data_IF_007475412732
#
_entry.id   IF_007475412732
#
_cell.length_a   1.000
_cell.length_b   1.000
_cell.length_c   1.000
_cell.angle_alpha   90.00
_cell.angle_beta   90.00
_cell.angle_gamma   90.00
#
_symmetry.space_group_name_H-M   'P 1'
#
loop_
_entity.id
_entity.type
_entity.pdbx_description
1 polymer ?
#
# COMPACT_ATOMS: atom_id res chain seq x y z
N UNK A 1 -33.48 -11.72 7.49
CA UNK A 1 -32.44 -12.32 8.29
C UNK A 1 -31.15 -12.24 7.13
N UNK A 2 -29.86 -11.47 7.03
CA UNK A 2 -28.90 -11.24 6.51
C UNK A 2 -28.03 -12.11 7.10
N UNK A 3 -27.74 -13.11 5.65
CA UNK A 3 -26.63 -13.97 5.53
C UNK A 3 -25.13 -13.34 5.35
N UNK A 4 -24.61 -13.42 6.89
CA UNK A 4 -23.13 -13.11 6.32
C UNK A 4 -22.07 -14.04 6.02
N UNK A 5 -22.21 -13.57 4.83
CA UNK A 5 -21.27 -14.16 4.23
C UNK A 5 -19.67 -14.14 4.49
N UNK A 6 -19.10 -15.01 5.80
CA UNK A 6 -17.96 -14.87 5.88
C UNK A 6 -16.93 -15.24 4.71
N UNK A 7 -15.67 -14.08 4.27
CA UNK A 7 -14.92 -14.25 3.64
C UNK A 7 -13.91 -15.84 4.07
N UNK A 8 -14.09 -16.82 3.15
CA UNK A 8 -13.17 -18.03 3.98
C UNK A 8 -11.33 -17.80 3.13
N UNK A 9 -10.64 -17.36 3.17
CA UNK A 9 -9.39 -17.48 2.89
C UNK A 9 -8.80 -18.57 3.06
N UNK A 10 -8.84 -19.69 2.07
CA UNK A 10 -8.78 -20.84 2.27
C UNK A 10 -7.42 -21.07 0.90
N UNK A 11 -6.15 -20.59 1.70
CA UNK A 11 -4.99 -21.66 1.10
C UNK A 11 -3.64 -20.23 1.43
N UNK A 12 -3.09 -20.03 2.45
CA UNK A 12 -1.76 -19.98 2.50
C UNK A 12 -1.12 -21.63 3.69
N UNK A 13 -1.67 -22.40 3.74
CA UNK A 13 -0.81 -23.35 4.87
C UNK A 13 0.34 -23.65 4.20
N UNK A 14 1.73 -23.68 4.40
CA UNK A 14 3.00 -24.68 4.23
C UNK A 14 4.11 -23.51 4.44
N UNK A 15 4.74 -23.26 5.53
CA UNK A 15 6.12 -23.62 5.75
C UNK A 15 6.46 -23.70 7.65
N UNK A 16 6.79 -24.99 7.68
CA UNK A 16 6.98 -25.42 9.09
C UNK A 16 8.29 -24.89 9.05
N UNK A 17 8.75 -24.28 10.21
CA UNK A 17 10.04 -24.50 11.12
C UNK A 17 9.79 -25.37 12.24
N UNK A 18 10.44 -26.35 11.97
CA UNK A 18 10.64 -27.55 13.34
C UNK A 18 11.58 -26.97 14.30
N UNK A 19 11.13 -26.50 15.46
CA UNK A 19 11.97 -26.41 16.53
C UNK A 19 13.22 -27.01 16.83
N UNK A 20 14.14 -26.55 17.52
CA UNK A 20 15.35 -26.97 18.54
C UNK A 20 15.30 -25.67 19.91
N UNK A 21 15.00 -26.68 20.82
CA UNK A 21 14.98 -25.83 22.05
C UNK A 21 16.30 -26.17 22.72
N UNK A 22 17.32 -25.38 23.22
CA UNK A 22 18.23 -25.68 24.01
C UNK A 22 18.85 -24.74 25.13
N UNK A 23 18.04 -25.02 26.38
CA UNK A 23 18.63 -24.17 27.69
C UNK A 23 20.58 -24.00 27.88
N UNK A 24 20.55 -23.03 28.20
CA UNK A 24 21.97 -22.57 28.62
C UNK A 24 22.00 -21.20 28.58
N UNK A 25 22.22 -20.27 29.60
CA UNK A 25 22.65 -20.39 30.75
C UNK A 25 23.04 -18.95 31.44
N UNK A 26 22.84 -18.25 32.99
CA UNK A 26 22.91 -17.28 33.58
C UNK A 26 24.46 -16.52 32.64
N UNK A 27 24.46 -14.98 33.04
CA UNK A 27 25.37 -14.25 33.37
C UNK A 27 25.19 -12.80 33.40
N UNK A 28 24.51 -11.98 34.63
CA UNK A 28 25.50 -10.93 35.25
C UNK A 28 25.03 -9.62 34.58
N UNK A 29 23.93 -8.39 35.48
CA UNK A 29 24.35 -7.91 36.17
C UNK A 29 25.44 -6.49 35.20
N UNK A 30 25.04 -5.68 34.80
CA UNK A 30 26.25 -4.23 34.92
C UNK A 30 25.44 -3.08 34.40
N UNK A 31 25.55 -2.61 35.98
CA UNK A 31 24.81 -0.98 35.93
C UNK A 31 25.77 -0.06 35.84
N UNK A 32 26.08 0.83 35.14
CA UNK A 32 26.88 2.35 34.79
C UNK A 32 25.75 3.13 34.36
N UNK A 33 26.08 4.61 35.01
CA UNK A 33 25.21 5.54 34.99
C UNK A 33 25.82 6.82 34.11
N UNK A 34 25.16 7.88 34.39
CA UNK A 34 25.09 8.81 33.43
C UNK A 34 26.16 10.00 33.31
N UNK A 35 26.63 10.64 32.19
CA UNK A 35 27.25 11.65 31.93
C UNK A 35 27.98 12.21 30.53
N UNK A 36 26.99 13.82 30.29
CA UNK A 36 27.39 14.69 29.66
C UNK A 36 28.41 15.02 28.44
N UNK A 37 27.47 15.85 27.77
CA UNK A 37 28.78 16.94 26.90
C UNK A 37 28.43 16.71 25.39
N UNK A 38 27.52 17.48 24.96
CA UNK A 38 27.57 18.47 23.88
C UNK A 38 28.70 18.60 22.93
N UNK A 39 29.07 19.13 21.95
CA UNK A 39 29.53 19.80 21.08
C UNK A 39 28.68 19.90 19.80
N UNK A 40 28.45 21.19 19.32
CA UNK A 40 27.80 21.28 18.27
C UNK A 40 28.60 21.76 16.66
N UNK A 41 28.18 22.27 15.47
CA UNK A 41 28.82 23.00 14.41
C UNK A 41 29.41 22.19 13.02
N UNK A 42 29.64 22.49 12.30
CA UNK A 42 28.31 23.60 11.30
C UNK A 42 28.22 22.73 10.11
N UNK A 43 27.17 23.34 9.48
CA UNK A 43 26.42 23.42 8.01
C UNK A 43 27.61 23.89 6.68
N UNK A 44 27.30 22.72 5.91
CA UNK A 44 28.16 23.61 4.83
C UNK A 44 27.22 22.64 3.25
N UNK A 45 26.13 23.61 2.69
CA UNK A 45 25.91 24.21 1.42
C UNK A 45 26.62 23.48 0.11
N UNK A 46 26.11 22.68 -0.73
CA UNK A 46 27.08 22.78 -1.72
C UNK A 46 26.06 22.56 -3.12
N UNK A 47 25.81 23.71 -3.60
CA UNK A 47 24.92 23.70 -4.69
C UNK A 47 26.22 23.16 -6.30
N UNK A 48 25.55 22.25 -7.02
CA UNK A 48 26.51 22.00 -8.27
C UNK A 48 25.13 21.23 -8.86
N UNK A 49 24.93 22.40 -9.87
CA UNK A 49 25.36 23.30 -11.23
C UNK A 49 24.31 22.20 -12.16
N UNK A 50 23.55 22.59 -12.99
CA UNK A 50 22.55 22.40 -14.02
C UNK A 50 23.50 21.48 -15.22
N UNK A 51 23.47 20.70 -15.76
CA UNK A 51 23.78 20.57 -17.25
C UNK A 51 22.70 20.28 -18.19
N UNK A 52 22.38 20.94 -19.40
CA UNK A 52 21.78 20.93 -20.22
C UNK A 52 21.53 19.23 -20.82
N UNK A 53 20.52 19.16 -21.36
CA UNK A 53 19.61 18.26 -21.82
C UNK A 53 20.12 18.29 -23.46
N UNK A 54 20.40 16.92 -24.04
CA UNK A 54 21.01 16.39 -25.33
C UNK A 54 19.54 15.58 -25.66
N UNK A 55 18.78 16.02 -26.95
CA UNK A 55 18.03 15.55 -27.84
C UNK A 55 18.80 14.43 -28.87
N UNK A 56 18.46 12.92 -28.65
CA UNK A 56 18.57 12.54 -29.98
C UNK A 56 17.66 11.69 -29.95
N UNK A 57 16.86 11.88 -30.97
CA UNK A 57 15.95 11.72 -32.24
C UNK A 57 16.68 10.20 -32.44
N UNK A 58 16.21 9.25 -32.47
CA UNK A 58 16.48 7.50 -32.50
C UNK A 58 15.16 7.35 -33.30
N UNK A 59 14.83 7.40 -34.57
CA UNK A 59 13.80 6.92 -35.91
C UNK A 59 14.59 5.96 -36.51
N UNK A 60 14.65 4.96 -36.32
CA UNK A 60 14.76 3.58 -37.38
C UNK A 60 13.14 3.04 -37.47
N UNK A 61 12.54 3.75 -38.76
CA UNK A 61 12.69 2.80 -39.84
C UNK A 61 11.77 1.56 -40.09
N UNK A 62 10.19 1.58 -40.41
CA UNK A 62 9.68 0.08 -40.81
C UNK A 62 10.37 -0.45 -41.87
N UNK A 63 10.94 -1.50 -41.54
CA UNK A 63 11.05 -2.40 -42.62
C UNK A 63 10.30 -3.32 -42.89
N UNK A 64 9.62 -2.90 -44.17
CA UNK A 64 8.78 -3.80 -45.36
C UNK A 64 9.38 -5.38 -45.75
N UNK A 65 8.94 -6.18 -45.09
CA UNK A 65 9.57 -7.72 -45.60
C UNK A 65 8.06 -8.57 -46.51
N UNK A 66 8.50 -8.71 -47.36
CA UNK A 66 7.72 -9.97 -48.11
C UNK A 66 7.32 -10.96 -47.67
N UNK A 67 6.22 -10.91 -47.93
CA UNK A 67 5.22 -12.44 -47.65
C UNK A 67 5.81 -13.94 -48.86
N UNK A 68 6.27 -14.72 -48.46
CA UNK A 68 6.83 -15.53 -49.52
C UNK A 68 5.34 -16.71 -48.85
N UNK A 69 4.51 -16.97 -49.70
CA UNK A 69 4.17 -18.13 -49.97
C UNK A 69 4.10 -19.58 -50.33
N UNK A 70 4.49 -20.17 -49.21
CA UNK A 70 5.08 -21.41 -49.20
C UNK A 70 5.81 -21.90 -48.29
N UNK A 71 4.69 -22.09 -47.11
CA UNK A 71 4.96 -23.03 -45.83
C UNK A 71 3.89 -23.47 -44.77
N UNK A 72 3.29 -24.74 -45.14
CA UNK A 72 2.58 -24.89 -43.95
C UNK A 72 3.33 -25.79 -42.79
N UNK A 73 3.36 -24.60 -42.01
CA UNK A 73 4.22 -24.89 -40.40
C UNK A 73 3.19 -24.26 -39.39
N UNK A 74 2.63 -25.49 -38.38
CA UNK A 74 1.79 -25.15 -37.44
C UNK A 74 2.33 -23.64 -36.65
N UNK A 75 1.60 -23.28 -36.46
CA UNK A 75 1.59 -21.62 -35.46
C UNK A 75 2.10 -22.23 -33.72
N UNK A 76 3.11 -22.79 -33.93
CA UNK A 76 3.84 -22.57 -32.29
C UNK A 76 3.54 -21.34 -32.12
N UNK A 77 2.10 -20.99 -31.46
CA UNK A 77 2.15 -19.97 -30.49
C UNK A 77 3.35 -20.07 -29.60
N UNK A 78 4.16 -19.05 -29.76
CA UNK A 78 5.21 -18.61 -28.67
C UNK A 78 3.77 -17.68 -27.83
N UNK A 79 3.32 -18.48 -26.55
CA UNK A 79 2.72 -18.04 -25.86
C UNK A 79 3.71 -16.81 -25.11
N UNK A 80 3.28 -15.47 -25.82
CA UNK A 80 4.22 -14.57 -25.29
C UNK A 80 4.25 -14.82 -23.69
N UNK A 81 5.85 -14.98 -23.10
CA UNK A 81 5.64 -14.69 -21.60
C UNK A 81 4.96 -13.75 -20.75
N UNK A 82 3.91 -14.22 -20.21
CA UNK A 82 3.14 -13.83 -19.52
C UNK A 82 4.02 -12.96 -18.33
N UNK A 83 3.27 -12.07 -18.20
CA UNK A 83 4.23 -10.32 -17.91
C UNK A 83 3.72 -11.12 -16.18
N UNK A 84 4.44 -11.38 -15.44
CA UNK A 84 3.92 -11.85 -13.76
C UNK A 84 3.02 -9.97 -13.41
N UNK A 85 3.28 -9.27 -14.10
CA UNK A 85 3.80 -7.72 -13.53
C UNK A 85 2.80 -6.86 -13.87
N UNK A 86 1.64 -7.22 -13.40
CA UNK A 86 0.52 -6.02 -13.94
C UNK A 86 0.57 -5.02 -12.15
N UNK A 87 1.21 -3.97 -12.61
CA UNK A 87 1.09 -3.22 -11.07
C UNK A 87 -0.51 -3.37 -10.95
N UNK A 88 -1.16 -3.85 -9.64
CA UNK A 88 -2.41 -3.93 -9.34
C UNK A 88 -3.25 -2.48 -9.38
N UNK A 89 -4.30 -2.56 -10.31
CA UNK A 89 -5.09 -1.38 -10.26
C UNK A 89 -5.63 -1.07 -9.67
N UNK A 90 -5.24 -0.46 -8.40
CA UNK A 90 -5.70 0.19 -7.15
C UNK A 90 -6.07 1.50 -6.97
N UNK A 91 -5.41 2.60 -8.16
CA UNK A 91 -5.53 3.77 -8.59
C UNK A 91 -6.81 4.51 -9.18
N UNK A 92 -7.63 5.51 -8.63
CA UNK A 92 -8.86 5.40 -9.00
C UNK A 92 -10.32 5.03 -8.20
N UNK A 93 -9.87 4.31 -7.49
CA UNK A 93 -10.50 3.70 -7.04
C UNK A 93 -11.28 3.98 -5.49
N UNK A 94 -12.30 3.71 -4.54
CA UNK A 94 -12.81 3.92 -3.66
C UNK A 94 -12.80 2.58 -2.92
N UNK A 95 -12.23 2.11 -1.66
CA UNK A 95 -11.83 1.03 -1.22
C UNK A 95 -12.14 1.34 0.57
N UNK A 96 -13.42 0.74 1.01
CA UNK A 96 -13.67 0.97 2.50
C UNK A 96 -12.93 -0.51 2.86
N UNK A 97 -12.68 -0.45 4.76
CA UNK A 97 -11.96 -1.26 5.20
C UNK A 97 -12.93 -2.18 5.27
N UNK A 98 -13.04 -3.21 5.27
CA UNK A 98 -13.33 -4.64 6.01
C UNK A 98 -13.16 -5.56 6.26
N UNK A 99 -11.85 -5.35 6.93
CA UNK A 99 -11.02 -6.45 7.89
C UNK A 99 -9.80 -6.03 8.32
N UNK A 100 -9.18 -6.13 9.64
CA UNK A 100 -8.08 -6.27 9.92
C UNK A 100 -7.00 -7.85 9.90
N UNK A 101 -5.89 -7.85 9.90
CA UNK A 101 -5.52 -8.94 9.56
C UNK A 101 -4.60 -9.24 10.32
N UNK A 102 -3.88 -10.77 10.74
CA UNK A 102 -2.58 -10.91 11.29
C UNK A 102 -2.36 -12.19 10.97
N UNK A 103 -0.89 -11.95 11.10
CA UNK A 103 -0.55 -13.33 10.18
C UNK A 103 -1.19 -13.81 8.68
N UNK A 104 -1.59 -12.93 7.70
CA UNK A 104 -2.39 -12.94 6.70
C UNK A 104 -3.68 -13.72 6.95
N UNK A 105 -3.81 -13.87 7.98
CA UNK A 105 -5.67 -14.14 8.33
C UNK A 105 -6.85 -13.19 8.61
N UNK A 106 -7.72 -13.04 7.85
CA UNK A 106 -8.53 -12.10 8.61
C UNK A 106 -8.94 -12.13 9.70
N UNK A 107 -8.58 -11.79 11.51
CA UNK A 107 -8.88 -12.26 12.48
C UNK A 107 -9.71 -10.92 12.99
N UNK A 108 -9.90 -9.84 12.46
CA UNK A 108 -11.30 -9.27 13.48
C UNK A 108 -11.78 -8.08 12.09
N UNK A 109 -13.00 -8.71 12.34
CA UNK A 109 -14.37 -8.01 11.77
C UNK A 109 -13.93 -6.28 11.75
N UNK A 110 -14.45 -5.08 10.68
CA UNK A 110 -14.63 -3.89 11.44
C UNK A 110 -15.61 -3.55 12.03
N UNK A 111 -15.81 -2.61 13.31
CA UNK A 111 -16.91 -2.77 14.07
C UNK A 111 -18.38 -2.21 13.17
N UNK A 112 -19.48 -2.55 13.64
CA UNK A 112 -20.16 -1.61 13.01
C UNK A 112 -20.46 -0.33 12.74
N UNK A 113 -20.95 0.63 11.48
CA UNK A 113 -21.14 1.93 12.00
C UNK A 113 -19.42 2.36 11.64
N UNK A 114 -18.61 1.51 11.94
CA UNK A 114 -16.91 2.70 11.42
C UNK A 114 -16.35 3.08 10.01
N UNK A 115 -16.89 4.03 9.87
CA UNK A 115 -16.48 4.80 8.28
C UNK A 115 -14.81 4.71 8.06
N UNK A 116 -14.44 3.70 7.78
CA UNK A 116 -12.79 3.48 7.63
C UNK A 116 -12.69 3.21 5.96
N UNK A 117 -12.04 3.85 5.35
CA UNK A 117 -11.60 3.91 3.72
C UNK A 117 -10.49 4.40 3.23
N UNK A 118 -10.29 4.26 2.23
CA UNK A 118 -9.39 5.07 1.50
C UNK A 118 -9.28 5.26 -0.03
N UNK A 119 -8.71 6.07 -0.85
CA UNK A 119 -8.85 6.25 -2.09
C UNK A 119 -7.06 6.64 -2.57
N UNK A 120 -6.75 6.02 -3.24
CA UNK A 120 -5.13 6.14 -4.11
C UNK A 120 -5.84 6.75 -5.31
N UNK A 121 -5.38 8.06 -5.92
CA UNK A 121 -5.30 9.18 -6.52
C UNK A 121 -4.32 9.93 -6.76
N UNK A 122 -3.83 10.10 -8.05
CA UNK A 122 -3.05 11.23 -8.61
C UNK A 122 -1.48 11.39 -7.53
N UNK A 123 -1.34 10.15 -7.10
CA UNK A 123 0.27 9.98 -6.28
C UNK A 123 -0.10 10.70 -4.72
N UNK A 124 -2.00 10.75 -4.72
CA UNK A 124 -2.15 11.07 -3.26
C UNK A 124 -2.67 9.91 -2.17
N UNK A 125 -3.22 9.66 -1.51
CA UNK A 125 -3.51 8.93 -0.47
C UNK A 125 -4.41 9.63 0.06
N UNK A 126 -5.95 9.45 0.29
CA UNK A 126 -6.85 10.15 0.79
C UNK A 126 -7.23 9.19 1.77
N UNK A 127 -7.69 9.14 3.17
CA UNK A 127 -8.21 8.01 4.05
C UNK A 127 -8.74 8.68 4.98
N UNK A 128 -10.02 8.08 5.58
CA UNK A 128 -10.67 7.87 6.97
C UNK A 128 -10.35 6.87 7.81
N UNK A 129 -9.92 6.92 8.85
CA UNK A 129 -10.17 5.90 9.78
C UNK A 129 -10.87 5.52 10.79
N UNK A 130 -11.96 5.47 10.89
CA UNK A 130 -13.53 6.04 11.64
C UNK A 130 -13.07 6.98 12.19
N UNK A 131 -12.60 7.77 13.11
CA UNK A 131 -12.39 9.02 13.77
C UNK A 131 -11.89 9.93 12.85
N UNK A 132 -10.86 9.37 12.49
CA UNK A 132 -10.03 10.74 11.95
C UNK A 132 -9.88 10.74 10.38
N UNK A 133 -10.00 11.91 9.52
CA UNK A 133 -9.06 11.79 8.22
C UNK A 133 -8.23 12.56 8.10
N UNK A 134 -7.16 12.02 6.85
CA UNK A 134 -6.18 12.43 6.14
C UNK A 134 -5.75 12.23 4.98
N UNK A 135 -3.93 12.30 4.35
CA UNK A 135 -3.50 12.02 3.31
C UNK A 135 -2.56 11.76 3.60
N UNK A 136 -1.83 11.61 2.77
CA UNK A 136 -0.51 11.54 2.18
C UNK A 136 0.20 11.11 0.79
N UNK A 137 1.38 11.63 0.38
CA UNK A 137 1.49 10.71 -0.77
C UNK A 137 2.25 9.70 -0.63
N UNK A 138 1.96 9.21 -1.83
CA UNK A 138 2.21 7.55 -2.11
C UNK A 138 2.97 7.18 -3.22
N UNK A 139 3.68 6.48 -3.89
CA UNK A 139 4.35 5.57 -4.45
C UNK A 139 4.02 4.20 -4.77
N UNK A 140 3.38 3.28 -6.01
CA UNK A 140 3.30 2.07 -6.19
C UNK A 140 4.52 1.26 -7.09
N UNK A 141 5.45 0.60 -6.75
CA UNK A 141 6.52 -0.52 -7.50
C UNK A 141 5.79 -1.75 -7.95
N UNK A 142 5.39 -2.29 -8.78
CA UNK A 142 4.57 -3.49 -8.97
C UNK A 142 3.53 -3.30 -7.68
N UNK A 143 3.58 -4.09 -6.80
CA UNK A 143 3.09 -4.87 -5.67
C UNK A 143 3.50 -3.79 -4.15
N UNK A 144 4.35 -3.19 -4.75
CA UNK A 144 4.96 -2.52 -3.39
C UNK A 144 4.13 -1.27 -3.40
N UNK A 145 3.35 -1.09 -2.20
CA UNK A 145 2.85 0.07 -2.01
C UNK A 145 3.53 0.91 -0.69
N UNK A 146 4.40 2.37 -1.35
CA UNK A 146 5.00 2.95 0.31
C UNK A 146 4.55 3.96 0.01
N UNK A 147 3.83 4.81 1.61
CA UNK A 147 3.25 5.66 1.90
C UNK A 147 4.08 6.63 2.19
N UNK A 148 4.46 7.58 2.09
CA UNK A 148 5.31 8.89 2.95
C UNK A 148 4.26 9.36 3.83
N UNK A 149 4.73 10.47 4.99
CA UNK A 149 4.10 10.48 6.69
C UNK A 149 2.91 10.68 6.38
N UNK A 150 2.39 10.32 6.88
CA UNK A 150 0.57 10.24 7.05
C UNK A 150 -0.18 11.75 8.12
N UNK A 151 -0.46 12.78 7.47
CA UNK A 151 -0.85 14.03 8.05
C UNK A 151 -2.80 13.34 8.57
N UNK A 152 -2.96 13.72 9.86
CA UNK A 152 -4.69 13.05 10.24
C UNK A 152 -4.64 14.39 10.89
N UNK A 153 -5.84 14.81 11.12
CA UNK A 153 -6.85 15.09 11.67
C UNK A 153 -6.43 14.66 13.50
N UNK A 154 -6.35 15.65 14.22
CA UNK A 154 -5.94 14.71 15.55
C UNK A 154 -7.28 15.11 16.78
N UNK A 155 -8.43 14.03 16.02
CA UNK A 155 -9.62 13.72 17.18
C UNK A 155 -9.36 12.73 18.46
N UNK A 156 -9.99 12.95 19.32
CA UNK A 156 -9.57 11.40 20.01
C UNK A 156 -11.22 10.66 19.41
N UNK A 157 -10.35 9.97 19.13
CA UNK A 157 -11.40 8.66 19.05
C UNK A 157 -12.34 7.88 20.08
N UNK A 158 -13.86 8.39 20.36
CA UNK A 158 -14.87 8.09 21.52
C UNK A 158 -14.83 6.54 21.55
N UNK A 159 -14.56 5.75 21.13
CA UNK A 159 -14.61 4.37 21.34
C UNK A 159 -13.24 3.55 20.57
N UNK A 160 -12.83 2.63 21.86
CA UNK A 160 -11.56 2.30 22.08
C UNK A 160 -11.57 1.48 20.53
N UNK A 161 -12.72 0.34 20.06
CA UNK A 161 -12.61 -0.42 19.33
C UNK A 161 -12.13 0.15 18.26
N UNK A 162 -12.79 1.60 17.24
CA UNK A 162 -12.64 2.57 16.25
C UNK A 162 -11.21 3.21 16.65
N UNK A 163 -10.55 3.24 17.57
CA UNK A 163 -9.38 3.67 18.41
C UNK A 163 -8.35 2.79 17.66
N UNK A 164 -8.82 1.16 17.61
CA UNK A 164 -7.72 0.42 17.25
C UNK A 164 -8.06 0.51 15.60
N UNK A 165 -8.53 0.20 14.83
CA UNK A 165 -9.22 0.59 13.44
C UNK A 165 -8.07 1.50 12.87
N UNK A 166 -8.05 2.55 13.82
CA UNK A 166 -7.09 4.11 13.33
C UNK A 166 -6.15 3.47 13.46
N UNK A 167 -5.34 2.94 14.58
CA UNK A 167 -3.80 2.71 14.73
C UNK A 167 -3.65 1.29 14.05
N UNK A 168 -4.53 0.23 13.81
CA UNK A 168 -4.29 -0.54 12.46
C UNK A 168 -4.45 0.42 11.26
N UNK A 169 -5.34 1.04 10.64
CA UNK A 169 -5.18 0.81 9.28
C UNK A 169 -3.75 2.10 9.46
N UNK A 170 -3.25 2.67 10.42
CA UNK A 170 -1.93 3.75 10.38
C UNK A 170 -0.76 3.24 10.10
N UNK A 171 -0.74 2.24 11.33
CA UNK A 171 0.46 1.83 11.41
C UNK A 171 0.38 0.40 10.13
N UNK A 172 -0.03 -0.14 9.43
CA UNK A 172 0.44 -0.78 8.05
C UNK A 172 0.39 0.67 6.84
N UNK A 173 -0.26 1.18 6.71
CA UNK A 173 -0.06 2.08 5.72
C UNK A 173 1.10 3.12 6.11
N UNK A 174 1.81 3.31 7.19
CA UNK A 174 3.18 4.19 7.72
C UNK A 174 3.94 2.99 7.46
N UNK A 175 4.01 1.60 7.59
CA UNK A 175 5.56 1.25 7.60
C UNK A 175 5.36 0.19 6.05
N UNK A 176 4.97 0.89 5.30
CA UNK A 176 4.42 -0.03 3.98
C UNK A 176 3.98 -1.04 3.90
N UNK A 177 3.40 -1.29 2.60
CA UNK A 177 2.73 -2.82 2.59
C UNK A 177 2.88 -3.61 1.20
N UNK A 178 2.56 -4.86 1.05
CA UNK A 178 2.63 -5.50 -0.11
C UNK A 178 1.01 -5.45 -0.19
N UNK A 179 0.78 -5.34 -1.70
CA UNK A 179 -0.85 -5.09 -2.31
C UNK A 179 -1.07 -6.28 -2.97
N UNK A 180 -2.43 -7.30 -2.39
CA UNK A 180 -2.63 -8.07 -3.38
C UNK A 180 -4.23 -7.87 -3.77
N UNK A 181 -4.57 -7.64 -4.89
CA UNK A 181 -5.87 -7.22 -5.54
C UNK A 181 -6.53 -8.66 -6.22
N UNK A 182 -7.45 -8.57 -5.59
CA UNK A 182 -8.66 -10.06 -6.44
C UNK A 182 -10.04 -9.66 -6.45
N UNK A 183 -10.10 -9.05 -7.79
CA UNK A 183 -11.55 -8.27 -8.64
C UNK A 183 -11.33 -7.07 -7.97
N UNK A 184 -12.67 -7.14 -6.63
CA UNK A 184 -13.36 -6.43 -6.02
C UNK A 184 -12.52 -6.31 -4.57
N UNK A 185 -12.07 -6.82 -4.37
CA UNK A 185 -11.09 -7.40 -3.11
C UNK A 185 -9.46 -6.54 -3.14
N UNK A 186 -8.99 -5.80 -2.01
CA UNK A 186 -7.44 -5.59 -2.00
C UNK A 186 -7.18 -6.11 -0.80
N UNK A 187 -6.04 -6.57 -0.49
CA UNK A 187 -5.62 -6.90 1.09
C UNK A 187 -3.92 -6.20 0.77
N UNK A 188 -3.85 -5.26 1.64
CA UNK A 188 -2.36 -4.89 2.52
C UNK A 188 -1.80 -5.73 3.49
N UNK A 189 -0.58 -5.98 2.82
CA UNK A 189 -0.03 -6.42 4.14
C UNK A 189 1.28 -6.06 4.70
N UNK A 190 1.23 -5.22 5.80
CA UNK A 190 2.43 -4.47 6.31
C UNK A 190 3.72 -5.07 6.07
N UNK A 191 5.01 -4.28 5.86
CA UNK A 191 6.28 -4.60 5.58
C UNK A 191 6.98 -4.48 6.87
N UNK A 192 6.80 -3.62 7.42
CA UNK A 192 7.36 -2.95 8.93
C UNK A 192 7.20 -4.01 9.92
N UNK A 193 5.87 -4.21 10.33
CA UNK A 193 5.14 -5.08 11.30
C UNK A 193 4.15 -6.22 10.85
N UNK A 194 4.09 -6.68 12.05
CA UNK A 194 2.88 -8.21 11.66
C UNK A 194 1.74 -7.28 11.67
N UNK A 195 0.36 -7.86 10.56
CA UNK A 195 -0.77 -7.33 10.30
C UNK A 195 -0.85 -7.09 8.62
N UNK A 196 -2.36 -6.72 8.63
CA UNK A 196 -2.80 -6.09 7.27
C UNK A 196 -4.14 -5.76 7.35
N UNK A 197 -4.58 -5.13 6.29
CA UNK A 197 -5.69 -4.79 5.68
C UNK A 197 -6.56 -5.27 5.02
N UNK A 198 -7.90 -5.23 5.02
CA UNK A 198 -8.75 -6.33 3.69
C UNK A 198 -9.17 -4.88 3.76
N UNK A 199 -9.65 -4.15 2.31
CA UNK A 199 -10.55 -3.61 1.62
C UNK A 199 -11.28 -4.50 0.45
N UNK A 200 -12.83 -3.60 0.71
CA UNK A 200 -13.81 -4.03 -0.64
C UNK A 200 -13.81 -2.76 -1.45
N UNK A 201 -14.17 -2.84 -2.78
CA UNK A 201 -14.63 -1.66 -3.58
C UNK A 201 -15.64 -1.32 -2.64
N UNK A 202 -15.87 0.38 -2.97
CA UNK A 202 -16.94 1.04 -2.36
C UNK A 202 -16.68 2.32 -4.08
N UNK A 203 -17.45 2.03 -4.82
CA UNK A 203 -18.36 3.50 -5.82
C UNK A 203 -18.25 4.64 -5.33
N UNK A 204 -19.07 4.42 -3.77
CA UNK A 204 -19.65 5.35 -3.28
C UNK A 204 -18.55 6.55 -2.45
N UNK A 205 -17.48 5.46 -2.12
CA UNK A 205 -16.11 6.24 -1.58
C UNK A 205 -15.33 7.10 -2.79
N UNK A 206 -15.18 6.67 -3.75
CA UNK A 206 -14.52 7.89 -4.28
C UNK A 206 -15.70 8.62 -5.12
N UNK A 207 -16.91 8.62 -5.11
CA UNK A 207 -18.10 9.81 -5.60
C UNK A 207 -18.04 10.73 -4.68
N UNK A 208 -17.97 10.25 -3.04
CA UNK A 208 -17.83 11.13 -2.86
C UNK A 208 -16.50 12.13 -2.34
N UNK A 209 -15.11 11.49 -2.30
CA UNK A 209 -13.90 11.99 -2.55
C UNK A 209 -13.92 13.23 -3.68
N UNK A 210 -14.21 13.02 -5.25
CA UNK A 210 -14.51 13.53 -6.06
C UNK A 210 -15.76 14.76 -6.00
N UNK A 211 -16.41 14.60 -5.73
CA UNK A 211 -17.54 15.78 -5.85
C UNK A 211 -17.20 16.79 -4.11
N UNK A 212 -16.43 16.44 -3.48
CA UNK A 212 -15.42 17.60 -2.52
C UNK A 212 -14.50 17.89 -2.72
N UNK A 213 -13.65 17.50 -4.14
CA UNK A 213 -12.46 18.09 -4.45
C UNK A 213 -13.20 19.04 -5.73
N UNK A 214 -14.34 18.25 -6.34
CA UNK A 214 -15.10 19.60 -7.25
C UNK A 214 -15.97 20.97 -6.57
N UNK A 215 -16.09 20.43 -5.36
CA UNK A 215 -16.70 21.83 -4.91
C UNK A 215 -15.71 22.73 -4.09
N UNK A 216 -14.45 22.19 -3.92
CA UNK A 216 -13.08 22.97 -3.61
C UNK A 216 -12.20 24.26 -4.41
N UNK A 217 -12.57 23.59 -5.80
CA UNK A 217 -11.58 24.29 -6.77
C UNK A 217 -12.40 26.00 -6.86
N UNK A 218 -11.23 26.45 -6.93
CA UNK A 218 -11.43 28.45 -6.82
C UNK A 218 -12.15 28.74 -8.10
N UNK A 219 -13.35 29.29 -8.29
CA UNK A 219 -13.22 30.41 -9.31
C UNK A 219 -12.71 30.91 -9.71
N UNK A 220 -12.14 31.07 -10.73
CA UNK A 220 -11.13 32.13 -11.07
C UNK A 220 -12.24 32.65 -11.70
N UNK A 221 -12.39 34.69 -11.34
CA UNK A 221 -13.06 35.85 -11.58
C UNK A 221 -11.77 36.46 -12.41
#
# INVERSE_FOLDING_TARGET
MTDHHGVRWTGLAGIGLAGALLLSGCARTSVAEPGAAATSAPVSSAPATSAPASSASVTPSAESGSVDPGAIMLPSGEVPPADPTGTPAVEGVGWRLSGLLVGGDAVGAVPDGTDAWMVLQDGRLLLRTGCNSGGAAYTVDGTALTVEPIATTKMACTDDAIAEVERSMLGVLQGGAVMVRDGDELLLTAVAEQGGLAFTVDPAVLQAVSSGASSASPTTS
#
